data_IF_677691671701
#
_entry.id   IF_677691671701
#
_cell.length_a   1.000
_cell.length_b   1.000
_cell.length_c   1.000
_cell.angle_alpha   90.00
_cell.angle_beta   90.00
_cell.angle_gamma   90.00
#
_symmetry.space_group_name_H-M   'P 1'
#
loop_
_entity.id
_entity.type
_entity.pdbx_description
1 polymer ?
#
# COMPACT_ATOMS: atom_id res chain seq x y z
N UNK A 1 -9.42 22.81 41.46
CA UNK A 1 -9.26 21.73 40.85
C UNK A 1 -10.83 21.19 39.79
N UNK A 2 -11.30 21.22 38.83
CA UNK A 2 -12.57 21.57 38.02
C UNK A 2 -12.18 20.84 36.85
N UNK A 3 -12.64 19.65 36.08
CA UNK A 3 -12.28 18.92 34.82
C UNK A 3 -13.58 19.84 33.82
N UNK A 4 -12.59 20.26 33.02
CA UNK A 4 -13.15 21.28 31.85
C UNK A 4 -13.18 20.21 30.11
N UNK A 5 -14.07 20.76 29.67
CA UNK A 5 -14.10 20.02 28.22
C UNK A 5 -14.08 21.02 27.00
N UNK A 6 -13.35 21.67 26.49
CA UNK A 6 -12.67 22.12 25.17
C UNK A 6 -13.35 21.44 23.85
N UNK A 7 -14.23 22.05 23.31
CA UNK A 7 -14.81 22.08 22.16
C UNK A 7 -13.45 22.96 20.89
N UNK A 8 -12.61 22.09 20.23
CA UNK A 8 -11.20 22.15 19.74
C UNK A 8 -11.61 22.52 18.11
N UNK A 9 -10.92 23.28 16.97
CA UNK A 9 -10.89 23.04 15.81
C UNK A 9 -9.73 23.42 14.93
N UNK A 10 -9.33 22.54 14.12
CA UNK A 10 -7.93 22.81 13.63
C UNK A 10 -8.27 24.25 13.02
N UNK A 11 -7.58 25.05 12.48
CA UNK A 11 -7.29 26.43 11.85
C UNK A 11 -8.22 26.01 10.11
N UNK A 12 -8.62 26.91 9.80
CA UNK A 12 -9.00 26.40 8.36
C UNK A 12 -10.32 25.08 8.25
N UNK A 13 -10.41 24.44 9.47
CA UNK A 13 -11.56 23.05 9.12
C UNK A 13 -12.86 23.69 10.10
N UNK A 14 -13.86 23.40 9.38
CA UNK A 14 -15.35 23.63 9.98
C UNK A 14 -15.29 22.18 10.78
N UNK A 15 -14.59 21.33 11.74
CA UNK A 15 -15.04 20.32 12.24
C UNK A 15 -14.31 20.76 13.06
N UNK A 16 -15.18 19.67 14.63
CA UNK A 16 -14.69 20.33 15.86
C UNK A 16 -14.86 19.10 16.58
N UNK A 17 -14.05 18.90 17.66
CA UNK A 17 -13.58 17.89 18.68
C UNK A 17 -13.47 18.53 19.83
N UNK A 18 -13.84 17.33 20.45
CA UNK A 18 -13.66 17.90 22.40
C UNK A 18 -12.32 17.32 23.40
N UNK A 19 -11.80 17.89 23.57
CA UNK A 19 -10.56 17.49 24.79
C UNK A 19 -10.98 17.48 26.25
N UNK A 20 -11.11 16.40 26.76
CA UNK A 20 -11.26 16.60 28.55
C UNK A 20 -9.86 16.64 28.99
N UNK A 21 -9.58 17.67 29.69
CA UNK A 21 -9.06 18.25 30.78
C UNK A 21 -9.17 18.84 31.83
N UNK A 22 -8.08 19.19 32.79
CA UNK A 22 -8.14 20.00 34.10
C UNK A 22 -7.78 21.20 34.22
N UNK A 23 -8.29 21.63 35.04
CA UNK A 23 -8.17 23.54 35.00
C UNK A 23 -6.70 23.77 35.43
N UNK A 24 -5.97 22.67 36.46
CA UNK A 24 -4.73 22.75 36.82
C UNK A 24 -3.53 22.29 36.21
N UNK A 25 -3.68 21.64 35.01
CA UNK A 25 -3.30 21.09 33.85
C UNK A 25 -2.56 22.61 32.85
N UNK A 26 -1.28 22.60 32.38
CA UNK A 26 -0.33 23.05 31.05
C UNK A 26 -0.75 23.22 29.90
N UNK A 27 -0.36 24.44 29.51
CA UNK A 27 -0.53 24.18 28.00
C UNK A 27 0.32 23.40 27.44
N UNK A 28 1.06 22.93 27.64
CA UNK A 28 1.94 21.89 27.11
C UNK A 28 1.27 20.16 27.33
N UNK A 29 0.46 19.75 28.71
CA UNK A 29 0.01 19.08 28.41
C UNK A 29 -1.24 19.27 27.35
N UNK A 30 -2.00 20.09 27.38
CA UNK A 30 -2.92 20.14 26.40
C UNK A 30 -2.18 19.70 24.81
N UNK A 31 -1.07 20.15 25.08
CA UNK A 31 -0.52 20.00 23.49
C UNK A 31 -0.38 18.02 23.47
N UNK A 32 0.08 17.67 24.45
CA UNK A 32 0.48 16.46 24.45
C UNK A 32 -1.11 15.65 24.23
N UNK A 33 -1.86 16.16 24.75
CA UNK A 33 -3.69 15.69 24.35
C UNK A 33 -4.14 15.55 23.16
N UNK A 34 -3.39 16.92 22.25
CA UNK A 34 -3.49 16.87 21.28
C UNK A 34 -2.71 15.97 20.13
N UNK A 35 -1.33 15.78 20.50
CA UNK A 35 -0.93 15.50 20.04
C UNK A 35 -1.51 13.29 20.33
N UNK A 36 -1.57 12.71 21.36
CA UNK A 36 -2.30 12.06 21.48
C UNK A 36 -3.50 11.30 20.64
N UNK A 37 -4.43 12.65 20.34
CA UNK A 37 -5.85 12.48 19.60
C UNK A 37 -5.53 12.24 18.22
N UNK A 38 -4.25 12.47 17.63
CA UNK A 38 -4.22 12.68 16.21
C UNK A 38 -3.08 11.53 16.06
N UNK A 39 -2.37 10.79 17.46
CA UNK A 39 -1.84 9.76 16.74
C UNK A 39 -0.56 10.57 16.75
N UNK A 40 0.23 11.62 17.09
CA UNK A 40 2.11 12.04 16.87
C UNK A 40 2.84 12.35 18.18
N UNK A 41 3.81 11.30 17.27
CA UNK A 41 5.15 11.57 18.47
C UNK A 41 6.00 12.31 18.58
N UNK A 42 6.61 12.85 19.80
CA UNK A 42 6.98 13.87 20.22
C UNK A 42 8.20 14.16 19.46
N UNK A 43 8.81 13.09 18.36
CA UNK A 43 9.93 13.42 17.80
C UNK A 43 9.66 13.48 15.94
N UNK A 44 8.33 13.99 16.33
CA UNK A 44 7.95 14.54 14.64
C UNK A 44 8.11 15.60 14.60
N UNK A 45 9.25 16.04 14.38
CA UNK A 45 9.92 17.58 14.11
C UNK A 45 9.31 18.52 14.19
N UNK A 46 8.92 19.78 14.56
CA UNK A 46 8.09 20.89 14.62
C UNK A 46 6.87 21.03 13.92
N UNK A 47 5.98 20.56 14.19
CA UNK A 47 5.01 20.42 14.47
C UNK A 47 4.74 21.67 14.98
N UNK A 48 4.52 22.96 14.60
CA UNK A 48 4.46 24.41 15.27
C UNK A 48 3.07 24.52 15.52
N UNK A 49 2.79 23.59 16.55
CA UNK A 49 0.74 23.26 17.28
C UNK A 49 0.91 24.89 17.95
N UNK A 50 0.50 26.02 17.30
CA UNK A 50 0.13 27.20 18.13
C UNK A 50 -1.60 27.04 18.32
N UNK A 51 -1.27 27.34 19.52
CA UNK A 51 -2.58 27.16 20.24
C UNK A 51 -3.14 28.69 20.59
N UNK A 52 -4.15 29.02 19.54
CA UNK A 52 -5.52 30.47 19.45
C UNK A 52 -6.46 30.22 20.73
N UNK A 53 -6.59 30.38 21.91
CA UNK A 53 -8.01 31.09 22.72
C UNK A 53 -9.07 31.61 22.06
N UNK A 54 -10.03 30.77 21.78
CA UNK A 54 -10.88 32.22 20.68
C UNK A 54 -12.54 31.77 21.93
N UNK A 55 -13.31 32.49 21.39
CA UNK A 55 -14.94 31.91 21.71
C UNK A 55 -15.76 32.77 20.56
N UNK A 56 -15.66 31.59 19.47
CA UNK A 56 -16.64 31.61 18.53
C UNK A 56 -17.76 30.97 18.81
N UNK A 57 -19.28 31.30 18.72
CA UNK A 57 -20.67 30.76 18.83
C UNK A 57 -20.30 29.75 17.40
N UNK A 58 -20.91 28.34 17.84
CA UNK A 58 -20.52 27.38 16.99
C UNK A 58 -21.75 27.33 15.95
N UNK A 59 -22.56 28.61 16.08
CA UNK A 59 -23.68 28.84 15.26
C UNK A 59 -23.34 29.55 13.85
N UNK A 60 -22.21 29.89 13.65
CA UNK A 60 -21.50 30.64 12.73
C UNK A 60 -21.37 29.85 11.20
N UNK A 61 -21.91 29.70 10.37
CA UNK A 61 -20.79 29.28 9.45
C UNK A 61 -20.08 29.69 9.20
N UNK A 62 -18.65 29.04 8.65
CA UNK A 62 -17.51 29.58 8.42
C UNK A 62 -16.29 29.88 9.60
N UNK A 63 -15.77 28.99 9.80
CA UNK A 63 -14.54 29.30 10.86
C UNK A 63 -13.13 30.15 10.37
N UNK A 64 -13.04 31.45 9.82
CA UNK A 64 -12.63 32.74 9.46
C UNK A 64 -12.09 33.00 10.73
N UNK A 65 -10.94 33.28 10.97
CA UNK A 65 -10.40 34.28 11.94
C UNK A 65 -10.71 35.21 11.61
N UNK A 66 -11.64 36.16 11.89
CA UNK A 66 -11.81 37.85 11.15
C UNK A 66 -11.05 38.40 12.58
N UNK A 67 -10.45 39.42 12.35
CA UNK A 67 -9.45 40.07 13.39
C UNK A 67 -10.12 41.06 14.10
N UNK A 68 -11.55 40.17 14.77
CA UNK A 68 -12.56 40.82 15.61
C UNK A 68 -12.79 40.42 16.50
N UNK A 69 -12.48 38.54 16.61
CA UNK A 69 -12.56 37.83 17.93
C UNK A 69 -11.75 38.29 19.09
N UNK A 70 -12.02 37.93 20.25
CA UNK A 70 -10.82 37.99 21.36
C UNK A 70 -9.60 37.25 21.25
N UNK A 71 -8.88 36.77 20.69
CA UNK A 71 -7.83 35.64 20.29
C UNK A 71 -6.77 35.86 20.74
N UNK A 72 -6.54 35.31 21.58
CA UNK A 72 -5.36 34.94 22.63
C UNK A 72 -4.58 33.91 22.41
N UNK A 73 -3.15 34.09 21.67
CA UNK A 73 -2.17 32.89 21.87
C UNK A 73 -1.56 32.15 23.10
N UNK A 74 -1.79 31.40 22.77
CA UNK A 74 -1.63 30.29 24.10
C UNK A 74 0.11 29.82 24.20
N UNK A 75 0.69 30.24 24.76
CA UNK A 75 2.34 30.53 24.61
C UNK A 75 2.62 29.28 25.91
N UNK A 76 2.30 29.39 27.34
CA UNK A 76 2.77 29.11 28.58
C UNK A 76 1.66 28.89 29.60
N UNK A 77 1.93 28.37 30.53
CA UNK A 77 1.30 28.52 31.35
C UNK A 77 0.18 27.47 31.89
N UNK A 78 -0.62 27.89 33.36
CA UNK A 78 -2.05 26.93 33.74
C UNK A 78 -3.19 26.81 32.83
N UNK A 79 -3.81 25.73 32.82
CA UNK A 79 -5.03 26.05 31.92
C UNK A 79 -6.26 26.74 32.72
N UNK A 80 -6.22 27.46 33.93
CA UNK A 80 -6.86 27.63 34.81
C UNK A 80 -7.07 29.56 34.53
N UNK A 81 -5.55 30.05 34.00
CA UNK A 81 -5.57 30.94 33.96
C UNK A 81 -6.20 31.40 32.63
N UNK A 82 -6.88 30.55 31.80
CA UNK A 82 -7.45 30.57 30.24
C UNK A 82 -8.67 30.29 30.78
N UNK A 83 -9.01 29.23 31.23
CA UNK A 83 -10.15 28.83 31.63
C UNK A 83 -10.52 28.27 32.99
N UNK A 84 -10.81 29.74 33.85
CA UNK A 84 -10.78 29.03 35.47
C UNK A 84 -12.45 28.47 35.83
N UNK A 85 -12.98 27.75 34.75
CA UNK A 85 -14.20 27.21 35.23
C UNK A 85 -14.75 26.82 33.50
N UNK A 86 -15.81 25.75 33.04
CA UNK A 86 -16.43 25.47 31.88
C UNK A 86 -16.80 26.28 31.14
N UNK A 87 -16.22 26.32 29.98
CA UNK A 87 -16.56 27.46 29.04
C UNK A 87 -17.70 27.00 28.42
N UNK A 88 -18.45 28.01 27.91
CA UNK A 88 -19.81 27.78 27.13
C UNK A 88 -19.75 26.45 25.84
N UNK A 89 -20.93 25.53 25.95
CA UNK A 89 -20.46 24.21 25.23
C UNK A 89 -21.28 24.67 23.65
N UNK A 90 -21.62 25.25 23.35
CA UNK A 90 -22.16 26.19 22.29
C UNK A 90 -20.99 27.10 21.75
N UNK A 91 -19.92 26.72 22.03
CA UNK A 91 -18.56 27.56 21.72
C UNK A 91 -17.35 26.64 21.30
N UNK A 92 -17.06 27.21 20.16
CA UNK A 92 -15.58 26.88 20.09
C UNK A 92 -14.26 27.71 20.98
N UNK A 93 -13.67 26.73 21.33
CA UNK A 93 -13.00 27.58 22.55
C UNK A 93 -11.16 27.65 22.23
N UNK A 94 -10.79 26.76 21.18
CA UNK A 94 -9.35 26.31 20.77
C UNK A 94 -9.39 26.21 19.30
N UNK A 95 -8.43 27.20 18.70
CA UNK A 95 -8.26 27.02 17.19
C UNK A 95 -6.55 26.56 17.82
N UNK A 96 -6.34 25.11 17.00
CA UNK A 96 -5.57 24.62 16.80
C UNK A 96 -4.46 24.65 15.24
N UNK A 97 -3.74 25.96 15.35
CA UNK A 97 -3.08 25.95 13.91
C UNK A 97 -1.50 25.80 13.70
N UNK A 98 -2.14 24.36 12.96
CA UNK A 98 -0.45 23.15 12.77
C UNK A 98 -0.50 22.98 10.87
N UNK A 99 0.15 23.25 10.41
CA UNK A 99 0.57 23.02 9.16
C UNK A 99 0.23 21.45 8.91
N UNK A 100 0.80 20.87 9.73
CA UNK A 100 0.59 19.34 9.41
C UNK A 100 -0.45 18.78 9.96
N UNK A 101 -1.48 19.04 10.70
CA UNK A 101 -2.61 18.73 11.48
C UNK A 101 -3.98 19.17 10.38
N UNK A 102 -3.53 20.05 9.40
CA UNK A 102 -4.59 21.04 8.72
C UNK A 102 -4.25 19.98 7.53
N UNK A 103 -2.81 20.13 6.88
CA UNK A 103 -2.83 18.81 5.65
C UNK A 103 -3.19 17.98 6.12
N UNK A 104 -3.32 16.56 7.17
CA UNK A 104 -3.53 15.79 7.40
C UNK A 104 -4.99 15.40 7.23
N UNK A 105 -5.60 16.21 7.42
CA UNK A 105 -7.18 16.73 8.24
C UNK A 105 -7.75 16.72 6.13
N UNK A 106 -7.54 17.80 5.46
CA UNK A 106 -7.48 17.89 4.24
C UNK A 106 -6.99 16.46 3.77
N UNK A 107 -5.90 16.06 3.50
CA UNK A 107 -5.84 14.47 2.83
C UNK A 107 -6.71 13.15 3.27
N UNK A 108 -7.22 13.76 4.37
CA UNK A 108 -8.24 12.50 5.21
C UNK A 108 -9.48 13.42 4.68
N UNK A 109 -10.00 13.95 4.60
CA UNK A 109 -11.63 14.85 4.13
C UNK A 109 -10.85 14.43 2.48
N UNK A 110 -10.35 14.92 1.39
CA UNK A 110 -10.09 14.32 0.36
C UNK A 110 -10.72 12.95 0.13
N UNK A 111 -9.75 11.99 0.63
CA UNK A 111 -10.25 10.41 0.63
C UNK A 111 -11.55 10.32 1.23
N UNK A 112 -12.24 11.11 2.30
CA UNK A 112 -13.94 10.56 2.72
C UNK A 112 -14.56 11.49 1.30
N UNK A 113 -14.50 12.02 0.75
CA UNK A 113 -15.40 12.67 -0.49
C UNK A 113 -15.32 12.03 -1.07
N UNK A 114 -13.88 11.77 -1.69
CA UNK A 114 -14.00 10.50 -2.74
C UNK A 114 -14.90 9.39 -2.43
N UNK A 115 -14.58 8.18 -0.82
CA UNK A 115 -15.47 7.43 -0.95
C UNK A 115 -16.95 7.43 -0.80
N UNK A 116 -16.98 8.72 -0.86
CA UNK A 116 -18.82 9.32 -0.65
C UNK A 116 -19.15 9.51 -2.17
N UNK A 117 -18.60 9.78 -3.19
CA UNK A 117 -18.37 9.76 -4.35
C UNK A 117 -18.89 8.01 -4.96
N UNK A 118 -18.02 7.58 -4.24
CA UNK A 118 -17.66 6.00 -4.59
C UNK A 118 -19.42 5.42 -4.28
N UNK A 119 -19.50 5.62 -3.40
CA UNK A 119 -20.78 5.48 -2.57
C UNK A 119 -22.02 5.62 -3.51
N UNK A 120 -22.10 6.40 -3.93
CA UNK A 120 -23.37 7.47 -4.37
C UNK A 120 -23.22 6.63 -5.98
N UNK A 121 -22.28 6.41 -6.91
CA UNK A 121 -21.66 5.87 -8.08
C UNK A 121 -21.80 4.50 -8.34
N UNK A 122 -22.40 3.79 -7.08
CA UNK A 122 -22.38 2.40 -7.32
C UNK A 122 -23.82 2.23 -6.73
N UNK A 123 -24.81 2.86 -6.16
CA UNK A 123 -26.05 2.70 -6.15
C UNK A 123 -26.66 2.08 -7.85
N UNK A 124 -26.19 2.19 -8.81
CA UNK A 124 -26.62 2.00 -10.75
C UNK A 124 -26.01 1.12 -11.19
N UNK A 125 -25.23 0.27 -10.38
CA UNK A 125 -24.22 -0.60 -11.22
C UNK A 125 -24.50 -2.03 -10.56
N UNK A 126 -25.46 -3.12 -10.31
CA UNK A 126 -25.71 -4.41 -9.51
C UNK A 126 -24.73 -5.34 -10.84
N UNK A 127 -23.75 -4.91 -10.22
CA UNK A 127 -22.65 -6.51 -10.57
C UNK A 127 -22.02 -6.99 -9.60
N UNK A 128 -22.61 -6.91 -7.64
CA UNK A 128 -22.29 -8.06 -7.34
C UNK A 128 -20.64 -7.88 -6.45
N UNK A 129 -19.87 -6.73 -6.84
CA UNK A 129 -18.78 -6.48 -5.86
C UNK A 129 -18.96 -5.79 -4.94
N UNK A 130 -18.83 -6.69 -3.59
CA UNK A 130 -18.14 -5.87 -2.53
C UNK A 130 -17.52 -4.89 -2.57
N UNK A 131 -17.15 -3.87 -2.47
CA UNK A 131 -16.05 -2.91 -2.67
C UNK A 131 -15.27 -2.88 -0.89
N UNK A 132 -14.19 -2.97 -0.67
CA UNK A 132 -13.16 -2.78 0.64
C UNK A 132 -14.09 -1.86 1.65
N UNK A 133 -14.22 -2.51 3.06
CA UNK A 133 -14.76 -1.83 3.30
C UNK A 133 -13.86 -0.43 4.48
N UNK A 134 -14.40 -0.02 4.34
CA UNK A 134 -13.67 1.21 5.15
C UNK A 134 -12.74 1.52 6.12
N UNK A 135 -12.88 -0.04 7.60
CA UNK A 135 -12.35 -0.65 8.17
C UNK A 135 -10.75 -1.26 7.75
N UNK A 136 -11.24 -1.80 6.77
CA UNK A 136 -10.16 -2.64 5.74
C UNK A 136 -9.12 -1.96 5.12
N UNK A 137 -9.55 -0.37 4.04
CA UNK A 137 -8.75 -0.15 3.87
C UNK A 137 -7.92 0.92 4.82
N UNK A 138 -8.04 1.20 5.88
CA UNK A 138 -7.56 2.13 6.69
C UNK A 138 -6.58 1.32 7.76
N UNK A 139 -7.49 -0.32 8.24
CA UNK A 139 -6.24 -0.99 8.42
C UNK A 139 -4.93 -2.20 7.54
N UNK A 140 -4.96 -1.70 6.42
CA UNK A 140 -3.78 -1.90 5.46
C UNK A 140 -2.90 -0.77 5.51
N UNK A 141 -3.76 0.31 5.29
CA UNK A 141 -2.86 2.28 5.23
C UNK A 141 -2.02 2.07 6.26
N UNK A 142 -2.69 1.69 7.59
CA UNK A 142 -1.80 1.82 9.16
C UNK A 142 -0.96 1.00 9.30
N UNK A 143 -1.18 -0.40 8.69
CA UNK A 143 -0.56 -1.48 8.69
C UNK A 143 1.00 -1.13 7.54
N UNK A 144 0.80 -0.58 6.54
CA UNK A 144 1.51 0.00 4.97
C UNK A 144 2.71 1.46 6.36
N UNK A 145 2.24 1.96 6.65
CA UNK A 145 2.85 3.81 7.01
C UNK A 145 3.24 3.07 8.55
N UNK A 146 2.78 2.70 9.15
CA UNK A 146 3.45 1.92 10.51
C UNK A 146 4.71 1.29 10.37
N UNK A 147 4.64 0.36 9.26
CA UNK A 147 5.42 -0.92 9.29
C UNK A 147 6.88 -0.47 8.49
N UNK A 148 7.34 0.87 8.41
CA UNK A 148 8.03 1.60 7.63
C UNK A 148 8.33 3.09 8.42
N UNK A 149 9.86 2.20 9.53
CA UNK A 149 10.27 3.03 10.61
C UNK A 149 10.75 4.51 10.16
N UNK A 150 11.33 4.15 9.09
CA UNK A 150 12.25 5.24 7.95
C UNK A 150 11.13 6.39 7.26
N UNK A 151 9.71 5.99 7.13
CA UNK A 151 8.53 6.91 6.27
C UNK A 151 8.02 7.92 7.26
N UNK A 152 8.28 7.78 8.82
CA UNK A 152 8.14 8.99 10.16
C UNK A 152 9.43 9.87 9.84
N UNK A 153 11.10 9.19 9.28
CA UNK A 153 11.54 10.35 8.98
C UNK A 153 11.77 11.01 7.78
N UNK A 154 11.60 10.49 6.85
CA UNK A 154 11.72 11.20 5.21
C UNK A 154 10.17 11.84 5.55
N UNK A 155 9.34 11.54 5.83
CA UNK A 155 7.91 12.71 5.97
C UNK A 155 8.11 13.48 6.55
N UNK A 156 8.88 13.77 7.95
CA UNK A 156 9.34 14.81 8.56
C UNK A 156 10.29 15.74 7.58
N UNK A 157 10.64 15.70 6.43
CA UNK A 157 11.48 16.73 5.74
C UNK A 157 10.92 16.46 4.44
N UNK A 158 9.30 17.09 4.56
CA UNK A 158 8.63 17.00 3.27
C UNK A 158 9.60 17.73 1.92
N UNK A 159 10.39 18.61 2.43
CA UNK A 159 11.40 19.39 0.96
C UNK A 159 12.34 18.08 0.46
N UNK A 160 12.81 17.52 1.18
CA UNK A 160 13.88 16.51 0.47
C UNK A 160 12.95 14.91 0.03
N UNK A 161 11.65 15.43 0.59
CA UNK A 161 10.88 14.25 -0.54
C UNK A 161 10.26 14.87 -1.36
N UNK A 162 9.93 15.89 -1.85
CA UNK A 162 9.46 16.45 -2.94
C UNK A 162 10.87 16.10 -4.16
N UNK A 163 12.02 16.80 -3.38
CA UNK A 163 12.94 16.80 -4.36
C UNK A 163 13.26 15.24 -4.95
N UNK A 164 13.41 13.88 -3.82
CA UNK A 164 13.27 12.46 -3.68
C UNK A 164 12.23 12.30 -5.49
N UNK A 165 11.25 12.82 -4.99
CA UNK A 165 10.09 12.27 -5.87
C UNK A 165 9.64 12.63 -7.30
N UNK A 166 10.86 14.23 -7.52
CA UNK A 166 11.04 14.50 -8.93
C UNK A 166 12.32 13.53 -9.27
N UNK A 167 13.53 13.67 -8.78
CA UNK A 167 14.43 12.89 -9.10
C UNK A 167 13.89 11.25 -9.74
N UNK A 168 12.83 10.76 -8.83
CA UNK A 168 12.36 9.24 -8.98
C UNK A 168 11.50 9.78 -10.27
N UNK A 169 10.67 10.62 -10.50
CA UNK A 169 9.77 10.08 -12.11
C UNK A 169 11.17 10.59 -13.14
N UNK A 170 12.24 11.42 -13.33
CA UNK A 170 13.39 11.65 -14.12
C UNK A 170 13.76 10.59 -14.19
N UNK A 171 14.07 9.24 -13.32
CA UNK A 171 14.66 8.49 -13.37
C UNK A 171 13.98 7.56 -14.20
N UNK A 172 12.52 7.65 -13.68
CA UNK A 172 11.58 6.34 -14.05
C UNK A 172 11.74 6.83 -15.96
N UNK A 173 11.50 8.10 -16.34
CA UNK A 173 11.35 8.34 -17.27
C UNK A 173 12.94 8.29 -18.55
N UNK A 174 14.04 8.31 -17.71
CA UNK A 174 15.30 7.96 -18.66
C UNK A 174 15.38 6.42 -18.06
N UNK A 175 14.55 5.52 -17.59
CA UNK A 175 14.74 4.26 -17.29
C UNK A 175 15.67 4.11 -16.57
N UNK A 176 16.54 5.22 -16.15
CA UNK A 176 17.66 4.69 -14.91
C UNK A 176 17.21 4.13 -13.45
N UNK A 177 16.66 2.72 -13.44
CA UNK A 177 15.94 2.17 -12.07
C UNK A 177 17.31 1.90 -11.26
N UNK A 178 18.38 2.27 -11.63
CA UNK A 178 19.92 1.78 -10.71
C UNK A 178 19.68 2.87 -9.87
N UNK A 179 20.06 4.12 -10.21
CA UNK A 179 20.04 5.34 -9.30
C UNK A 179 18.56 5.54 -8.29
N UNK A 180 17.62 4.93 -8.78
CA UNK A 180 16.46 5.08 -7.81
C UNK A 180 16.49 3.93 -6.40
N UNK A 181 17.08 2.25 -7.03
CA UNK A 181 16.80 1.48 -6.39
C UNK A 181 18.44 1.10 -5.22
N UNK A 182 19.21 1.79 -6.02
CA UNK A 182 20.54 1.34 -5.36
C UNK A 182 21.06 2.74 -4.06
N UNK A 183 20.37 3.98 -4.23
CA UNK A 183 20.30 5.19 -3.58
C UNK A 183 19.34 4.86 -2.35
N UNK A 184 19.84 4.46 -1.03
CA UNK A 184 19.13 4.40 -0.28
C UNK A 184 18.22 5.19 0.47
N UNK A 185 18.19 7.04 -0.10
CA UNK A 185 17.47 7.75 0.07
C UNK A 185 15.84 7.65 -0.96
N UNK A 186 16.38 7.49 -2.85
CA UNK A 186 15.60 7.38 -3.65
C UNK A 186 14.71 6.42 -3.04
N UNK A 187 15.42 4.92 -3.35
CA UNK A 187 14.76 4.02 -2.47
C UNK A 187 13.72 3.73 -1.68
N UNK A 188 13.98 4.66 -0.47
CA UNK A 188 13.12 4.57 0.49
C UNK A 188 11.49 5.42 0.59
N UNK A 189 11.88 6.63 -0.72
CA UNK A 189 10.61 7.65 -0.78
C UNK A 189 9.93 7.25 -2.12
N UNK A 190 10.70 5.80 -2.83
CA UNK A 190 10.07 5.21 -3.65
C UNK A 190 9.01 4.00 -2.86
N UNK A 191 9.69 3.54 -2.26
CA UNK A 191 8.67 2.83 -1.09
C UNK A 191 7.77 3.48 -0.71
N UNK A 192 7.81 4.79 -0.04
CA UNK A 192 7.23 5.52 0.35
C UNK A 192 5.35 5.24 -0.15
N UNK A 193 5.64 6.51 -1.66
CA UNK A 193 5.17 6.63 -2.23
C UNK A 193 4.13 5.52 -3.25
N UNK A 194 5.21 4.33 -3.62
CA UNK A 194 4.44 3.51 -4.18
C UNK A 194 3.81 2.22 -3.87
N UNK A 195 4.36 1.65 -2.36
CA UNK A 195 4.09 0.47 -1.77
C UNK A 195 2.46 0.52 -1.45
N UNK A 196 2.00 1.53 -0.46
CA UNK A 196 0.88 1.65 -0.11
C UNK A 196 -0.42 1.62 -1.47
N UNK A 197 -0.21 2.41 -2.76
CA UNK A 197 -1.26 2.24 -3.68
C UNK A 197 -0.94 1.08 -4.26
N UNK A 198 -0.16 0.09 -4.44
CA UNK A 198 0.25 -0.99 -5.20
C UNK A 198 -0.51 -2.17 -4.34
N UNK A 199 -0.64 -1.94 -2.91
CA UNK A 199 -0.72 -3.02 -1.89
C UNK A 199 -2.16 -2.60 -1.99
N UNK A 200 -2.59 -2.05 -2.50
CA UNK A 200 -4.20 -1.76 -2.61
C UNK A 200 -4.89 -2.57 -3.93
N UNK A 201 -3.60 -2.04 -4.93
CA UNK A 201 -4.09 -2.44 -6.13
C UNK A 201 -4.18 -3.65 -6.45
N UNK A 202 -3.30 -4.62 -5.61
CA UNK A 202 -3.02 -6.22 -5.64
C UNK A 202 -3.86 -6.97 -4.50
N UNK A 203 -4.45 -6.52 -3.24
CA UNK A 203 -5.82 -6.73 -2.56
C UNK A 203 -6.76 -6.61 -3.47
N UNK A 204 -6.93 -5.62 -3.96
CA UNK A 204 -8.05 -5.36 -5.02
C UNK A 204 -8.69 -6.78 -5.80
N UNK A 205 -7.42 -7.21 -6.44
CA UNK A 205 -6.99 -8.02 -7.45
C UNK A 205 -7.12 -9.18 -6.85
N UNK A 206 -6.19 -9.45 -6.23
CA UNK A 206 -6.41 -10.86 -5.22
C UNK A 206 -7.69 -11.45 -4.60
N UNK A 207 -8.03 -10.10 -3.93
CA UNK A 207 -9.09 -10.36 -2.51
C UNK A 207 -10.55 -10.15 -3.08
N UNK A 208 -10.48 -9.10 -3.57
CA UNK A 208 -12.26 -8.16 -3.34
C UNK A 208 -12.57 -8.58 -4.58
N UNK A 209 -11.71 -9.03 -5.93
CA UNK A 209 -12.19 -9.68 -7.05
C UNK A 209 -13.31 -10.77 -7.05
N UNK A 210 -12.47 -11.67 -5.96
CA UNK A 210 -13.08 -13.12 -5.81
C UNK A 210 -13.00 -13.88 -7.02
N UNK A 211 -12.52 -13.63 -7.89
CA UNK A 211 -11.86 -14.87 -8.66
C UNK A 211 -11.63 -16.41 -7.90
N UNK A 212 -12.78 -17.22 -8.39
CA UNK A 212 -12.78 -18.28 -7.57
C UNK A 212 -11.56 -19.00 -7.10
N UNK A 213 -10.80 -19.17 -8.19
CA UNK A 213 -9.24 -19.90 -8.23
C UNK A 213 -8.75 -19.62 -6.94
N UNK A 214 -8.31 -17.79 -7.50
CA UNK A 214 -7.33 -16.88 -5.70
C UNK A 214 -7.74 -17.11 -4.68
N UNK A 215 -9.56 -16.88 -4.76
CA UNK A 215 -10.57 -16.89 -3.45
C UNK A 215 -10.31 -18.23 -2.77
N UNK A 216 -10.49 -19.28 -3.66
CA UNK A 216 -10.19 -20.45 -2.75
C UNK A 216 -8.68 -21.32 -2.01
N UNK A 217 -8.17 -20.55 -1.99
CA UNK A 217 -6.45 -20.45 -1.99
C UNK A 217 -6.38 -19.96 -0.92
N UNK A 218 -7.33 -18.71 -0.35
CA UNK A 218 -7.27 -18.16 1.29
C UNK A 218 -8.31 -18.67 2.14
N UNK A 219 -9.67 -19.46 1.51
CA UNK A 219 -10.08 -20.22 2.44
C UNK A 219 -10.20 -21.63 2.68
N UNK A 220 -8.83 -22.20 1.98
CA UNK A 220 -8.78 -23.44 1.84
C UNK A 220 -8.17 -23.59 3.71
N UNK A 221 -8.70 -24.80 4.72
CA UNK A 221 -8.87 -25.26 5.78
C UNK A 221 -6.90 -26.32 5.76
N UNK A 222 -6.62 -27.11 4.81
CA UNK A 222 -6.20 -28.41 5.21
C UNK A 222 -4.35 -27.99 4.99
N UNK A 223 -4.10 -26.97 4.87
CA UNK A 223 -2.77 -26.65 4.84
C UNK A 223 -1.89 -25.62 4.53
N UNK A 224 -1.15 -25.04 5.19
CA UNK A 224 0.12 -23.91 4.66
C UNK A 224 -0.11 -23.66 3.40
N UNK A 225 -0.71 -21.95 3.22
CA UNK A 225 -0.60 -21.29 2.24
C UNK A 225 0.95 -21.17 1.39
N UNK A 226 1.17 -21.37 0.62
CA UNK A 226 3.22 -21.15 -0.10
C UNK A 226 3.11 -20.33 -1.16
N UNK A 227 3.40 -19.54 -0.71
CA UNK A 227 3.49 -18.36 -2.61
C UNK A 227 5.18 -17.92 -2.33
N UNK A 228 5.47 -17.66 -3.84
CA UNK A 228 6.35 -16.91 -4.22
C UNK A 228 5.98 -15.91 -5.10
N UNK A 229 6.83 -14.77 -4.51
CA UNK A 229 6.50 -13.65 -5.12
C UNK A 229 7.64 -13.19 -6.56
N UNK A 230 7.59 -13.08 -7.31
CA UNK A 230 8.58 -12.72 -8.09
C UNK A 230 8.63 -11.22 -8.52
N UNK A 231 9.87 -10.63 -8.72
CA UNK A 231 10.07 -9.14 -8.66
C UNK A 231 9.27 -8.72 -7.96
N UNK A 232 8.92 -8.90 -6.30
CA UNK A 232 8.24 -8.33 -5.53
C UNK A 232 8.36 -7.10 -5.22
N UNK A 233 9.34 -6.36 -5.25
CA UNK A 233 10.17 -5.13 -5.13
C UNK A 233 9.78 -4.67 -3.12
N UNK A 234 9.44 -3.72 -2.47
CA UNK A 234 9.16 -3.33 -1.34
C UNK A 234 8.24 -4.17 -1.05
N UNK A 235 7.36 -4.95 -1.35
CA UNK A 235 6.92 -6.22 -0.81
C UNK A 235 5.35 -5.77 -0.68
N UNK A 236 4.58 -4.89 -1.83
CA UNK A 236 3.38 -4.55 -1.64
C UNK A 236 2.41 -5.71 -1.88
N UNK A 237 2.51 -6.54 -2.78
CA UNK A 237 2.08 -7.51 -2.66
C UNK A 237 1.75 -9.10 -1.82
N UNK A 238 3.31 -8.75 -1.47
CA UNK A 238 3.00 -9.79 0.20
C UNK A 238 2.44 -9.49 1.01
N UNK A 239 2.51 -7.96 1.42
CA UNK A 239 1.09 -7.31 1.99
C UNK A 239 -0.30 -7.65 1.22
N UNK A 240 -0.92 -7.65 0.39
CA UNK A 240 -1.92 -7.71 -0.46
C UNK A 240 -2.67 -8.68 0.02
N UNK A 241 -1.61 -10.32 -0.26
CA UNK A 241 -1.42 -11.68 -0.02
C UNK A 241 -1.39 -11.91 1.69
N UNK A 242 -0.91 -11.20 2.32
CA UNK A 242 -1.04 -11.71 3.56
C UNK A 242 -2.51 -11.40 4.36
N UNK A 243 -2.86 -9.57 4.00
CA UNK A 243 -4.21 -9.21 4.45
C UNK A 243 -5.47 -10.09 3.35
N UNK A 244 -4.89 -11.15 2.68
CA UNK A 244 -6.61 -11.25 2.25
C UNK A 244 -6.30 -12.73 2.83
N UNK A 245 -5.36 -13.25 2.92
CA UNK A 245 -5.00 -14.89 4.12
C UNK A 245 -5.76 -14.34 5.45
N UNK A 246 -5.50 -13.20 6.09
CA UNK A 246 -5.37 -12.90 7.19
C UNK A 246 -7.59 -12.84 7.41
N UNK A 247 -7.64 -12.19 6.76
CA UNK A 247 -9.34 -11.97 6.32
C UNK A 247 -10.25 -13.38 6.12
N UNK A 248 -9.58 -13.95 6.20
CA UNK A 248 -10.07 -15.41 5.89
C UNK A 248 -9.80 -16.22 7.11
N UNK A 249 -8.85 -16.20 7.38
CA UNK A 249 -8.58 -16.98 8.54
C UNK A 249 -8.80 -16.62 9.93
N UNK A 250 -8.91 -15.44 10.27
CA UNK A 250 -9.36 -14.59 11.73
C UNK A 250 -10.96 -14.77 11.46
N UNK A 251 -11.55 -15.02 10.27
CA UNK A 251 -13.07 -15.55 10.50
C UNK A 251 -13.23 -17.12 10.95
N UNK A 252 -11.85 -17.67 10.52
CA UNK A 252 -12.31 -19.70 11.13
C UNK A 252 -11.47 -19.73 12.25
N UNK A 253 -12.16 -20.53 13.09
CA UNK A 253 -11.45 -20.95 14.71
C UNK A 253 -10.14 -21.73 14.28
N UNK A 254 -9.52 -21.89 13.54
CA UNK A 254 -8.10 -22.93 12.81
C UNK A 254 -7.39 -22.13 13.21
N UNK A 255 -6.42 -22.79 13.99
CA UNK A 255 -5.00 -22.17 14.42
C UNK A 255 -4.06 -22.71 14.19
N UNK A 256 -4.16 -23.67 12.95
CA UNK A 256 -3.27 -24.30 12.75
C UNK A 256 -2.52 -23.74 11.14
N UNK A 257 -2.85 -22.93 10.47
CA UNK A 257 -3.01 -22.72 9.18
C UNK A 257 -1.87 -21.79 9.29
N UNK A 258 -1.12 -21.48 8.32
CA UNK A 258 0.36 -20.61 8.34
C UNK A 258 0.21 -20.00 7.23
N UNK A 259 0.95 -18.73 6.51
CA UNK A 259 1.50 -18.23 5.67
C UNK A 259 2.88 -18.35 5.42
N UNK A 260 3.26 -19.01 4.14
CA UNK A 260 4.63 -18.96 4.04
C UNK A 260 4.92 -18.25 2.50
N UNK A 261 5.79 -17.21 2.70
CA UNK A 261 6.03 -16.12 1.78
C UNK A 261 7.76 -16.48 1.24
N UNK A 262 7.75 -16.48 0.07
CA UNK A 262 9.24 -16.07 -0.46
C UNK A 262 9.48 -15.41 -1.42
N UNK A 263 9.91 -14.02 -1.20
CA UNK A 263 9.92 -13.17 -1.61
C UNK A 263 11.32 -12.68 -2.79
N UNK A 264 11.15 -13.04 -3.87
CA UNK A 264 12.30 -12.61 -4.58
C UNK A 264 12.26 -11.38 -5.45
N UNK A 265 13.63 -10.38 -5.24
CA UNK A 265 13.34 -9.14 -5.89
C UNK A 265 15.69 -9.01 -6.65
N UNK A 266 15.36 -8.24 -7.71
CA UNK A 266 16.76 -7.81 -7.82
C UNK A 266 17.49 -7.20 -7.39
N UNK A 267 16.97 -6.12 -6.78
CA UNK A 267 17.35 -5.03 -5.19
C UNK A 267 17.14 -5.09 -3.89
N UNK A 268 17.84 -5.33 -3.20
CA UNK A 268 18.12 -5.27 -1.83
C UNK A 268 16.76 -4.70 -0.93
N UNK A 269 15.76 -5.18 -0.63
CA UNK A 269 14.68 -4.66 0.09
C UNK A 269 14.49 -5.58 1.73
N UNK A 270 15.59 -6.54 2.21
CA UNK A 270 15.49 -7.18 3.32
C UNK A 270 14.76 -6.41 4.37
N UNK A 271 15.77 -4.85 4.29
CA UNK A 271 15.25 -4.41 5.31
C UNK A 271 14.00 -3.79 5.76
N UNK A 272 13.71 -3.36 4.58
CA UNK A 272 11.82 -2.80 4.70
C UNK A 272 10.96 -3.75 5.00
N UNK A 273 11.42 -4.90 4.60
CA UNK A 273 10.59 -6.12 4.22
C UNK A 273 10.55 -6.83 6.20
N UNK A 274 11.64 -6.67 6.58
CA UNK A 274 11.52 -7.14 7.90
C UNK A 274 10.87 -6.26 8.88
N UNK A 275 11.52 -4.87 8.85
CA UNK A 275 10.34 -4.01 9.54
C UNK A 275 8.71 -4.48 9.43
N UNK A 276 8.30 -4.81 8.14
CA UNK A 276 6.95 -5.11 7.52
C UNK A 276 6.67 -6.40 8.59
N UNK A 277 7.06 -7.40 7.86
CA UNK A 277 6.87 -8.84 8.95
C UNK A 277 6.63 -8.44 10.05
N UNK A 278 7.91 -7.86 10.94
CA UNK A 278 7.92 -8.17 12.35
C UNK A 278 6.43 -7.45 12.56
N UNK A 279 5.98 -6.01 12.44
CA UNK A 279 4.82 -5.39 12.87
C UNK A 279 3.73 -6.02 12.22
N UNK A 280 3.25 -7.28 11.10
CA UNK A 280 2.16 -7.84 10.92
C UNK A 280 2.40 -8.85 11.95
N UNK A 281 3.30 -9.99 12.33
CA UNK A 281 3.28 -11.06 13.04
C UNK A 281 3.23 -10.23 14.49
N UNK A 282 3.31 -8.93 14.95
CA UNK A 282 3.39 -8.60 16.16
C UNK A 282 1.62 -8.43 16.43
N UNK A 283 0.94 -8.40 15.42
CA UNK A 283 -0.77 -8.28 15.12
C UNK A 283 -1.15 -9.73 15.19
N UNK A 284 -0.12 -10.44 15.33
CA UNK A 284 -0.49 -11.97 15.74
C UNK A 284 -1.20 -13.18 14.44
N UNK A 285 -0.04 -12.56 13.39
CA UNK A 285 -0.05 -12.98 11.77
C UNK A 285 1.01 -14.38 12.19
N UNK A 286 0.46 -15.24 11.73
CA UNK A 286 1.26 -16.11 11.77
C UNK A 286 1.54 -16.65 10.36
N UNK A 287 2.87 -15.34 10.11
CA UNK A 287 3.37 -15.48 8.81
C UNK A 287 4.92 -15.59 8.95
N UNK A 288 5.49 -16.52 8.00
CA UNK A 288 6.74 -16.90 7.61
C UNK A 288 7.05 -16.15 6.20
N UNK A 289 8.34 -15.63 6.00
CA UNK A 289 8.39 -15.29 4.88
C UNK A 289 10.27 -15.50 4.96
N UNK A 290 10.92 -15.85 3.55
CA UNK A 290 11.89 -15.74 3.13
C UNK A 290 12.34 -14.45 1.96
N UNK A 291 13.52 -14.19 1.91
CA UNK A 291 13.61 -13.15 0.84
C UNK A 291 15.47 -13.46 0.40
N UNK A 292 15.16 -13.51 -1.48
CA UNK A 292 16.46 -13.85 -2.25
C UNK A 292 16.70 -12.67 -2.97
N UNK A 293 17.77 -12.16 -3.05
CA UNK A 293 18.25 -11.20 -4.16
C UNK A 293 18.76 -11.51 -5.26
N UNK A 294 18.51 -11.17 -6.58
CA UNK A 294 19.24 -12.02 -7.68
C UNK A 294 18.21 -11.57 -9.25
N UNK A 295 18.88 -11.37 -10.10
CA UNK A 295 18.05 -11.18 -11.66
C UNK A 295 17.74 -12.77 -12.09
N UNK A 296 15.75 -12.79 -11.67
CA UNK A 296 15.30 -14.01 -12.21
C UNK A 296 15.56 -14.22 -13.78
N UNK A 297 16.03 -13.55 -14.16
CA UNK A 297 16.69 -14.26 -16.18
C UNK A 297 18.22 -14.36 -15.83
N UNK A 298 18.97 -13.88 -14.64
CA UNK A 298 19.78 -14.17 -14.45
C UNK A 298 20.32 -15.76 -14.28
N UNK A 299 21.94 -16.18 -15.28
CA UNK A 299 22.51 -17.48 -15.51
C UNK A 299 23.28 -17.42 -13.93
N UNK A 300 22.72 -18.02 -13.00
CA UNK A 300 23.39 -18.29 -11.48
C UNK A 300 24.55 -19.45 -11.94
N UNK A 301 24.91 -19.24 -10.86
CA UNK A 301 26.26 -20.21 -10.67
C UNK A 301 26.39 -21.55 -10.88
N UNK A 302 25.25 -21.91 -10.25
CA UNK A 302 24.97 -23.11 -9.36
C UNK A 302 24.24 -24.15 -9.75
N UNK A 303 22.80 -24.15 -10.75
CA UNK A 303 21.67 -25.01 -10.95
C UNK A 303 21.99 -26.05 -12.65
N UNK A 304 22.38 -24.96 -13.49
CA UNK A 304 21.84 -25.65 -14.27
C UNK A 304 22.46 -25.16 -15.39
N UNK A 305 23.40 -23.72 -15.57
CA UNK A 305 24.13 -22.99 -16.43
C UNK A 305 22.41 -22.35 -17.29
N UNK A 306 21.53 -22.48 -16.90
CA UNK A 306 20.65 -21.93 -17.76
C UNK A 306 19.91 -20.87 -16.98
N UNK A 307 18.89 -20.16 -18.02
CA UNK A 307 17.72 -18.76 -17.93
C UNK A 307 17.09 -19.60 -16.39
N UNK A 308 17.10 -18.00 -15.28
CA UNK A 308 16.05 -18.94 -14.41
C UNK A 308 17.49 -19.36 -13.12
N UNK A 309 18.55 -19.52 -13.29
CA UNK A 309 19.52 -19.89 -12.10
C UNK A 309 19.73 -18.63 -10.88
N UNK A 310 18.98 -17.80 -11.38
CA UNK A 310 19.10 -16.63 -10.38
C UNK A 310 18.59 -16.68 -9.61
N UNK A 311 17.16 -17.13 -9.41
CA UNK A 311 16.74 -17.53 -8.52
C UNK A 311 16.95 -18.36 -7.04
N UNK A 312 18.07 -18.69 -7.22
CA UNK A 312 18.56 -20.03 -6.49
C UNK A 312 18.06 -20.89 -6.46
N UNK A 313 18.84 -21.78 -5.54
CA UNK A 313 17.95 -23.28 -5.57
C UNK A 313 16.86 -23.67 -4.69
N UNK A 314 16.93 -22.40 -3.14
CA UNK A 314 15.86 -22.91 -2.51
C UNK A 314 14.52 -23.26 -3.31
N UNK A 315 14.68 -21.60 -4.18
CA UNK A 315 13.30 -21.36 -4.67
C UNK A 315 13.03 -22.42 -5.76
N UNK A 316 13.88 -22.59 -6.49
CA UNK A 316 13.73 -24.30 -7.42
C UNK A 316 13.38 -25.34 -6.57
N UNK A 317 14.33 -25.49 -5.59
CA UNK A 317 12.91 -26.77 -4.70
C UNK A 317 12.33 -26.87 -4.25
N UNK A 318 11.43 -25.60 -4.17
CA UNK A 318 10.41 -25.56 -3.98
C UNK A 318 9.27 -25.24 -4.95
N UNK A 319 9.68 -24.93 -6.54
CA UNK A 319 8.66 -24.92 -7.72
C UNK A 319 8.85 -26.42 -8.22
N UNK A 320 9.76 -26.96 -7.88
CA UNK A 320 10.18 -28.93 -8.30
C UNK A 320 9.10 -29.30 -7.07
N UNK A 321 8.65 -29.14 -6.34
CA UNK A 321 7.90 -29.63 -5.13
C UNK A 321 8.70 -30.70 -4.54
N UNK A 322 10.25 -30.10 -4.56
CA UNK A 322 11.05 -31.10 -3.24
C UNK A 322 11.09 -30.54 -2.10
N UNK A 323 10.77 -29.57 -1.41
CA UNK A 323 10.36 -29.22 -0.66
C UNK A 323 9.48 -28.57 -0.10
N UNK A 324 8.00 -29.21 -0.66
CA UNK A 324 6.61 -29.02 -0.35
C UNK A 324 5.92 -28.74 -1.65
N UNK A 325 4.88 -27.97 -1.35
CA UNK A 325 3.51 -28.15 -2.45
C UNK A 325 3.83 -26.43 -2.52
N UNK A 326 3.95 -25.65 -3.40
CA UNK A 326 3.72 -24.22 -3.95
C UNK A 326 2.58 -24.28 -4.47
N UNK A 327 1.33 -23.25 -4.47
CA UNK A 327 0.33 -22.74 -4.33
C UNK A 327 -0.01 -21.62 -5.47
N UNK A 328 0.98 -20.44 -5.23
CA UNK A 328 0.95 -19.72 -5.65
C UNK A 328 1.91 -18.97 -6.15
N UNK A 329 2.60 -18.73 -7.67
CA UNK A 329 3.45 -17.62 -7.64
C UNK A 329 2.95 -16.62 -8.83
N UNK A 330 3.38 -15.50 -8.02
CA UNK A 330 3.24 -14.67 -8.70
C UNK A 330 4.53 -13.59 -9.51
N UNK A 331 3.94 -12.69 -10.27
CA UNK A 331 4.91 -11.95 -11.23
C UNK A 331 4.28 -10.83 -11.39
N UNK A 332 4.03 -9.58 -10.62
CA UNK A 332 3.43 -8.18 -10.60
C UNK A 332 4.02 -7.53 -10.64
N UNK A 333 3.78 -6.99 -12.25
CA UNK A 333 4.82 -5.79 -12.87
C UNK A 333 6.09 -5.64 -12.94
N UNK A 334 6.46 -7.06 -13.00
CA UNK A 334 7.70 -7.69 -13.59
C UNK A 334 7.88 -7.77 -14.93
N UNK A 335 6.38 -8.98 -15.42
CA UNK A 335 6.96 -9.26 -16.77
C UNK A 335 7.06 -8.19 -17.68
N UNK A 336 7.17 -7.42 -18.11
CA UNK A 336 7.24 -6.25 -18.64
C UNK A 336 8.26 -5.95 -19.05
N UNK A 337 8.83 -5.43 -17.72
CA UNK A 337 10.55 -5.52 -17.34
C UNK A 337 11.08 -6.55 -18.42
N UNK A 338 10.78 -7.93 -17.88
CA UNK A 338 11.67 -8.63 -18.59
C UNK A 338 11.96 -9.03 -20.15
N UNK A 339 10.62 -9.14 -20.05
CA UNK A 339 10.28 -8.73 -21.84
C UNK A 339 10.66 -7.51 -22.87
N UNK A 340 11.36 -6.14 -21.75
CA UNK A 340 11.70 -5.12 -22.38
C UNK A 340 13.32 -5.42 -22.86
N UNK A 341 13.54 -6.27 -21.71
CA UNK A 341 15.37 -6.15 -21.28
C UNK A 341 15.61 -7.04 -22.35
N UNK A 342 15.08 -8.44 -22.36
CA UNK A 342 15.12 -10.24 -23.79
C UNK A 342 14.21 -10.50 -23.86
N UNK A 343 13.49 -10.36 -24.49
CA UNK A 343 12.52 -11.31 -25.03
C UNK A 343 12.63 -12.69 -25.33
N UNK A 344 13.71 -13.31 -25.27
CA UNK A 344 14.09 -14.90 -25.20
C UNK A 344 14.74 -14.99 -24.01
N UNK A 345 15.33 -14.53 -23.50
CA UNK A 345 15.63 -15.15 -21.95
C UNK A 345 14.06 -14.93 -20.92
N UNK A 346 13.10 -14.28 -21.40
CA UNK A 346 12.06 -14.01 -20.42
C UNK A 346 11.10 -15.12 -21.11
N UNK A 347 11.00 -15.39 -22.50
CA UNK A 347 10.07 -16.85 -22.78
C UNK A 347 10.70 -17.70 -22.14
N UNK A 348 12.25 -18.41 -22.27
CA UNK A 348 12.85 -19.33 -21.41
C UNK A 348 12.59 -19.81 -20.10
N UNK A 349 12.39 -18.20 -19.32
CA UNK A 349 12.04 -18.32 -18.07
C UNK A 349 10.42 -18.98 -17.82
N UNK A 350 10.05 -18.15 -17.98
CA UNK A 350 8.72 -18.45 -18.26
C UNK A 350 8.13 -19.83 -18.47
N UNK A 351 8.70 -20.26 -19.62
CA UNK A 351 8.81 -22.29 -20.09
C UNK A 351 9.05 -22.76 -19.28
N UNK A 352 10.22 -22.69 -18.49
CA UNK A 352 11.37 -23.31 -17.53
C UNK A 352 10.49 -23.44 -16.65
N UNK A 353 9.76 -22.61 -15.95
CA UNK A 353 9.23 -22.20 -14.45
C UNK A 353 7.87 -22.57 -14.57
N UNK A 354 7.38 -22.52 -16.15
CA UNK A 354 5.59 -23.43 -16.03
C UNK A 354 5.68 -25.09 -16.17
N UNK A 355 6.95 -25.27 -16.89
CA UNK A 355 7.65 -26.59 -16.65
C UNK A 355 7.79 -27.31 -15.59
N UNK A 356 8.17 -27.02 -14.97
CA UNK A 356 8.76 -27.15 -13.17
C UNK A 356 7.43 -27.31 -12.27
N UNK A 357 6.77 -26.03 -12.46
CA UNK A 357 5.52 -26.16 -10.93
C UNK A 357 4.72 -27.13 -11.27
N UNK A 358 4.77 -27.76 -10.02
CA UNK A 358 3.38 -28.88 -9.91
C UNK A 358 2.21 -29.14 -10.25
N UNK A 359 1.41 -29.67 -10.27
CA UNK A 359 -0.06 -29.72 -10.40
C UNK A 359 -0.95 -28.64 -9.29
N UNK A 360 -2.00 -28.18 -9.81
CA UNK A 360 -3.23 -27.28 -9.36
C UNK A 360 -2.37 -26.10 -8.70
N UNK A 361 -0.96 -26.01 -9.03
CA UNK A 361 -0.35 -24.47 -8.51
C UNK A 361 -0.53 -23.26 -9.25
N UNK A 362 -0.89 -22.19 -9.15
CA UNK A 362 -1.50 -20.94 -9.52
C UNK A 362 -0.24 -20.01 -10.16
N UNK A 363 -0.56 -19.79 -11.57
CA UNK A 363 0.33 -18.47 -11.53
C UNK A 363 -0.09 -17.58 -12.22
N UNK A 364 -0.08 -16.21 -11.34
CA UNK A 364 -0.38 -14.62 -11.49
C UNK A 364 0.30 -14.40 -12.03
N UNK A 365 -0.04 -13.83 -13.55
CA UNK A 365 1.01 -12.67 -13.91
C UNK A 365 0.42 -11.11 -13.67
N UNK A 366 0.43 -10.27 -12.82
CA UNK A 366 -0.24 -9.11 -13.79
C UNK A 366 0.40 -7.73 -13.76
N UNK A 367 0.36 -7.06 -14.73
CA UNK A 367 1.01 -5.85 -15.26
C UNK A 367 0.06 -4.60 -16.02
N UNK A 368 0.86 -3.73 -15.88
CA UNK A 368 0.60 -2.63 -17.04
C UNK A 368 0.50 -2.25 -18.45
N UNK A 369 -1.02 -2.12 -19.26
CA UNK A 369 -0.90 -1.93 -20.33
C UNK A 369 -0.20 -0.25 -20.80
N UNK A 370 1.17 -0.19 -21.02
CA UNK A 370 1.99 1.17 -21.43
C UNK A 370 0.80 1.80 -22.08
N UNK A 371 0.48 2.91 -22.07
CA UNK A 371 -0.19 3.70 -23.00
C UNK A 371 1.56 4.10 -24.24
N UNK A 372 0.82 4.62 -25.65
CA UNK A 372 1.50 4.27 -26.76
C UNK A 372 3.46 4.90 -26.27
N UNK A 373 3.70 6.21 -25.25
CA UNK A 373 5.09 6.55 -25.44
C UNK A 373 5.60 5.82 -24.84
N UNK A 374 5.34 4.47 -24.41
CA UNK A 374 6.40 3.51 -23.75
C UNK A 374 6.57 2.26 -24.91
N UNK A 375 6.87 2.07 -25.80
CA UNK A 375 6.56 1.46 -26.62
C UNK A 375 8.02 0.79 -26.17
N UNK A 376 7.70 -0.70 -25.97
CA UNK A 376 8.61 -1.94 -26.03
C UNK A 376 9.01 -2.20 -27.35
N UNK A 377 10.27 -1.72 -27.97
CA UNK A 377 10.52 -1.62 -29.76
C UNK A 377 9.45 -2.32 -30.42
N UNK A 378 9.10 -1.45 -31.50
CA UNK A 378 8.21 -1.84 -32.46
C UNK A 378 6.94 -1.92 -32.26
N UNK A 379 6.17 -1.42 -31.44
CA UNK A 379 4.41 -0.71 -31.09
C UNK A 379 3.83 -2.44 -31.13
N UNK A 380 4.45 -3.18 -30.22
CA UNK A 380 3.74 -4.43 -29.59
C UNK A 380 3.86 -3.93 -28.55
N UNK A 381 2.10 -3.87 -27.64
CA UNK A 381 1.90 -4.15 -26.31
C UNK A 381 1.89 -5.63 -26.14
N UNK A 382 2.25 -5.23 -24.38
CA UNK A 382 2.78 -6.22 -23.29
C UNK A 382 1.58 -7.49 -23.67
N UNK A 383 0.54 -7.31 -24.26
CA UNK A 383 -0.69 -8.58 -24.55
C UNK A 383 -0.15 -9.25 -26.12
N UNK A 384 0.65 -8.46 -26.60
CA UNK A 384 1.28 -9.66 -27.99
C UNK A 384 2.31 -10.21 -27.05
N UNK A 385 3.31 -10.25 -26.12
CA UNK A 385 3.62 -10.77 -25.43
C UNK A 385 3.32 -11.91 -24.80
N UNK A 386 2.19 -11.50 -24.12
CA UNK A 386 1.70 -12.44 -23.15
C UNK A 386 1.08 -13.35 -24.12
N UNK A 387 0.38 -13.16 -24.99
CA UNK A 387 0.10 -13.98 -26.35
C UNK A 387 0.50 -14.72 -26.58
N UNK A 388 1.80 -14.64 -27.09
CA UNK A 388 2.80 -15.22 -27.86
C UNK A 388 3.38 -16.49 -25.84
N UNK A 389 3.01 -15.66 -24.74
CA UNK A 389 3.12 -16.56 -23.94
C UNK A 389 2.11 -17.66 -23.46
N UNK A 390 1.14 -17.22 -23.63
CA UNK A 390 -0.14 -17.66 -23.61
C UNK A 390 0.04 -19.55 -24.59
N UNK A 391 0.64 -18.90 -25.56
CA UNK A 391 0.25 -20.25 -26.61
C UNK A 391 1.77 -21.65 -25.93
N UNK A 392 2.56 -20.46 -25.27
CA UNK A 392 3.73 -21.42 -24.68
C UNK A 392 3.55 -22.17 -23.59
N UNK A 393 2.79 -21.47 -22.86
CA UNK A 393 2.33 -22.26 -21.38
C UNK A 393 1.70 -23.17 -21.37
N UNK A 394 0.03 -22.93 -22.39
CA UNK A 394 -0.59 -23.98 -23.04
C UNK A 394 -0.03 -25.08 -23.50
N UNK A 395 0.58 -25.39 -23.93
CA UNK A 395 1.48 -26.60 -24.15
C UNK A 395 2.35 -27.25 -23.35
N UNK A 396 2.52 -26.86 -21.90
CA UNK A 396 3.12 -26.80 -20.84
C UNK A 396 2.26 -28.03 -19.57
N UNK A 397 1.00 -28.20 -20.16
CA UNK A 397 -0.08 -28.82 -19.28
C UNK A 397 -0.55 -28.04 -18.40
N UNK A 398 -0.96 -26.78 -18.72
CA UNK A 398 -2.36 -25.54 -18.27
C UNK A 398 -3.14 -25.74 -18.90
N UNK A 399 -4.38 -26.18 -18.28
CA UNK A 399 -5.76 -25.99 -18.90
C UNK A 399 -6.42 -25.18 -17.66
N UNK A 400 -7.73 -24.56 -18.28
CA UNK A 400 -8.47 -23.73 -18.17
C UNK A 400 -7.78 -22.29 -17.42
N UNK A 401 -7.61 -21.50 -18.80
CA UNK A 401 -6.93 -20.33 -18.52
C UNK A 401 -7.92 -19.24 -18.07
N UNK A 402 -7.84 -19.07 -16.83
CA UNK A 402 -8.85 -17.91 -16.67
C UNK A 402 -8.31 -16.32 -17.45
N UNK A 403 -8.34 -16.19 -18.66
CA UNK A 403 -8.04 -14.45 -18.52
C UNK A 403 -8.61 -13.85 -18.25
N UNK A 404 -8.43 -12.73 -17.70
CA UNK A 404 -9.47 -12.02 -17.05
C UNK A 404 -8.92 -10.73 -17.38
N UNK A 405 -9.20 -10.12 -18.39
CA UNK A 405 -8.83 -8.95 -19.03
C UNK A 405 -9.67 -7.54 -18.05
N UNK A 406 -9.71 -7.54 -17.08
CA UNK A 406 -9.91 -6.40 -16.32
C UNK A 406 -9.42 -5.24 -17.01
N UNK A 407 -9.93 -4.67 -17.88
CA UNK A 407 -10.30 -3.37 -18.71
C UNK A 407 -10.94 -2.65 -17.07
N UNK A 408 -9.62 -2.61 -15.91
CA UNK A 408 -9.77 -1.40 -15.18
C UNK A 408 -9.84 -0.25 -16.22
N UNK A 409 -11.23 0.30 -16.69
CA UNK A 409 -11.68 1.25 -16.41
C UNK A 409 -12.16 2.43 -15.07
N UNK A 410 -11.25 1.71 -14.00
CA UNK A 410 -11.11 2.15 -12.75
C UNK A 410 -10.96 3.66 -12.51
N UNK A 411 -11.57 4.56 -13.36
CA UNK A 411 -11.99 5.80 -13.02
C UNK A 411 -11.73 6.19 -11.38
N UNK A 412 -12.23 5.01 -10.95
CA UNK A 412 -12.50 4.66 -9.55
C UNK A 412 -11.18 4.62 -8.71
N UNK A 413 -9.96 4.16 -9.19
CA UNK A 413 -8.84 4.39 -8.51
C UNK A 413 -7.95 5.39 -8.54
N UNK A 414 -8.41 6.22 -9.89
CA UNK A 414 -8.30 7.39 -10.69
C UNK A 414 -8.16 8.45 -10.00
N UNK A 415 -9.61 8.58 -10.29
CA UNK A 415 -10.02 10.02 -9.76
C UNK A 415 -9.87 10.82 -8.10
N UNK A 416 -10.04 9.46 -7.43
CA UNK A 416 -9.53 9.80 -5.85
C UNK A 416 -8.21 10.46 -5.66
N UNK A 417 -7.47 9.70 -5.55
CA UNK A 417 -6.01 9.64 -4.70
C UNK A 417 -5.29 10.70 -5.41
N UNK A 418 -5.14 11.25 -6.66
CA UNK A 418 -4.05 11.87 -7.40
C UNK A 418 -4.32 13.12 -8.03
N UNK A 419 -5.68 13.73 -7.86
CA UNK A 419 -6.12 15.06 -8.59
C UNK A 419 -5.11 16.20 -8.61
N UNK A 420 -4.19 16.12 -7.56
CA UNK A 420 -3.31 17.23 -7.83
C UNK A 420 -1.88 16.81 -7.86
N UNK A 421 -2.01 15.53 -7.84
CA UNK A 421 -0.48 14.97 -8.24
C UNK A 421 -0.36 14.33 -9.40
N UNK A 422 0.59 15.16 -10.25
CA UNK A 422 0.58 14.75 -11.55
C UNK A 422 1.60 13.04 -11.40
N UNK A 423 0.05 11.79 -11.14
CA UNK A 423 0.94 10.51 -11.27
C UNK A 423 0.14 9.83 -11.70
N UNK A 424 0.73 8.48 -12.73
CA UNK A 424 0.27 8.06 -14.00
C UNK A 424 -0.18 6.43 -13.31
N UNK A 425 -0.85 6.85 -12.10
CA UNK A 425 -1.89 5.55 -12.18
C UNK A 425 -3.31 5.68 -12.19
N UNK A 426 -3.73 7.29 -12.59
CA UNK A 426 -4.98 7.52 -12.35
C UNK A 426 -5.28 7.02 -14.45
N UNK A 427 -4.11 6.47 -15.06
CA UNK A 427 -4.49 6.11 -16.27
C UNK A 427 -3.63 4.68 -16.42
N UNK A 428 -2.95 3.74 -15.01
CA UNK A 428 -3.02 2.56 -15.47
C UNK A 428 -3.87 1.07 -15.95
N UNK A 429 -4.38 1.14 -17.22
CA UNK A 429 -4.98 0.21 -17.48
C UNK A 429 -3.88 -1.03 -16.86
N UNK A 430 -4.34 -1.81 -15.94
CA UNK A 430 -3.84 -2.97 -15.39
C UNK A 430 -4.26 -4.31 -15.62
N UNK A 431 -3.77 -5.34 -16.23
CA UNK A 431 -4.36 -6.89 -16.78
C UNK A 431 -3.54 -7.69 -15.95
N UNK A 432 -4.09 -8.51 -15.76
CA UNK A 432 -3.73 -9.70 -15.28
C UNK A 432 -4.25 -11.32 -15.89
N UNK A 433 -3.38 -12.22 -15.92
CA UNK A 433 -3.40 -13.40 -16.39
C UNK A 433 -3.41 -14.68 -15.01
N UNK A 434 -3.96 -15.06 -15.32
CA UNK A 434 -4.26 -16.34 -14.19
C UNK A 434 -4.23 -17.66 -15.04
N UNK A 435 -3.30 -18.67 -14.63
CA UNK A 435 -2.54 -20.00 -14.98
C UNK A 435 -3.03 -20.60 -13.58
N UNK A 436 -3.76 -21.88 -14.09
CA UNK A 436 -3.71 -23.14 -13.02
C UNK A 436 -2.75 -24.17 -14.23
N UNK A 437 -1.84 -25.10 -13.58
CA UNK A 437 -0.89 -26.22 -13.69
C UNK A 437 -2.37 -27.40 -13.79
N UNK A 438 -2.87 -27.80 -14.53
CA UNK A 438 -3.70 -29.15 -14.51
C UNK A 438 -2.59 -30.20 -14.38
N UNK A 439 -3.34 -31.61 -13.52
CA UNK A 439 -2.67 -33.07 -13.36
C UNK A 439 -3.04 -33.37 -15.64
N UNK A 440 -1.70 -33.51 -16.42
CA UNK A 440 -2.10 -34.06 -17.66
C UNK A 440 -2.22 -35.90 -17.63
#
# INVERSE_FOLDING_TARGET
MKDITLTCSLKESSETFLIALNTDDTVDFLKEKIREKFSCDETDVTGNIELWKVEISNKCEGTVLSENNDTRKLTEGKLNNFWPQQPPEDHIHLIIDSPYLIQWQKSLLEVQNEINDLRLHNQGVDRGYKSLSYKDYNALIETLFTSVPTLKKLKNNLSEYDESRRLIANHFDSKNYMEIFMNTNLRNAYILQYSPPRALCYFNNLYCMKQKELYSLFTSKDEPLQVICLGAGPGGEAVAISLAYIKEKCQSKDKNSKLMLHIQDQYNYESCLKDLFEQMNAKKMDITWNYTMGNIMGIGPQYTGDVGDGLGGAIWDLILGVKGKINLVTACFVANELFSVNIEQAKRFFERLTRAMTPDTLLLILDCQYDESFSIHNNKSLWAYLEKLERTISGNGFKDQIVIISRANDQFIADSFLSDSQYYYTNCNYEYILFKKIRI
#
